data_IF_425108752332
#
_entry.id   IF_425108752332
#
_cell.length_a   1.000
_cell.length_b   1.000
_cell.length_c   1.000
_cell.angle_alpha   90.00
_cell.angle_beta   90.00
_cell.angle_gamma   90.00
#
_symmetry.space_group_name_H-M   'P 1'
#
loop_
_entity.id
_entity.type
_entity.pdbx_description
1 polymer ?
#
# COMPACT_ATOMS: atom_id res chain seq x y z
N UNK A 1 7.34 4.11 -6.10
CA UNK A 1 7.46 3.62 -4.45
C UNK A 1 6.54 4.04 -4.32
N UNK A 2 5.13 3.09 -3.63
CA UNK A 2 4.09 2.84 -3.28
C UNK A 2 3.89 3.15 -1.74
N UNK A 3 3.06 3.68 -1.18
CA UNK A 3 2.45 3.54 -0.24
C UNK A 3 2.59 2.16 1.09
N UNK A 4 2.99 1.11 0.50
CA UNK A 4 2.77 -0.28 0.78
C UNK A 4 4.72 -0.43 1.54
N UNK A 5 5.19 0.54 1.20
CA UNK A 5 6.89 0.35 1.81
C UNK A 5 7.24 1.40 3.28
N UNK A 6 6.11 1.23 3.80
CA UNK A 6 5.56 1.97 5.06
C UNK A 6 5.37 0.78 5.78
N UNK A 7 4.88 -0.40 5.63
CA UNK A 7 3.78 -1.45 5.68
C UNK A 7 4.85 -2.30 7.09
N UNK A 8 4.25 -2.94 7.59
CA UNK A 8 5.49 -3.99 8.36
C UNK A 8 5.23 -5.53 8.11
N UNK A 9 3.71 -5.50 7.38
CA UNK A 9 3.33 -7.14 6.43
C UNK A 9 4.59 -7.13 5.07
N UNK A 10 5.43 -8.47 5.75
CA UNK A 10 6.15 -9.15 4.55
C UNK A 10 5.18 -9.13 3.53
N UNK A 11 4.13 -9.61 3.49
CA UNK A 11 3.31 -9.59 2.04
C UNK A 11 3.11 -7.92 1.59
N UNK A 12 3.02 -7.16 2.03
CA UNK A 12 2.60 -5.87 1.75
C UNK A 12 3.97 -4.91 1.44
N UNK A 13 4.76 -4.99 1.90
CA UNK A 13 6.40 -5.18 1.40
C UNK A 13 6.72 -5.40 0.14
N UNK A 14 6.73 -6.69 0.10
CA UNK A 14 6.52 -7.44 -1.32
C UNK A 14 6.36 -6.59 -2.79
N UNK A 15 4.86 -6.13 -2.48
CA UNK A 15 4.61 -4.70 -3.82
C UNK A 15 4.91 -3.33 -3.52
N UNK A 16 5.92 -3.35 -2.39
CA UNK A 16 6.35 -1.98 -2.50
C UNK A 16 6.64 -1.43 -3.76
N UNK A 17 7.49 -1.89 -4.72
CA UNK A 17 8.14 -1.40 -5.76
C UNK A 17 7.01 -1.61 -6.84
N UNK A 18 5.79 -2.37 -6.50
CA UNK A 18 5.11 -2.33 -7.93
C UNK A 18 4.59 -0.81 -8.71
N UNK A 19 4.68 -0.78 -9.77
CA UNK A 19 4.35 -0.05 -10.50
C UNK A 19 2.90 0.84 -10.31
N UNK A 20 2.24 -0.31 -9.92
CA UNK A 20 0.67 0.15 -9.48
C UNK A 20 0.80 1.10 -8.04
N UNK A 21 0.34 2.26 -7.83
CA UNK A 21 0.02 2.88 -6.57
C UNK A 21 -0.77 2.40 -5.66
N UNK A 22 -0.50 1.14 -4.65
CA UNK A 22 -0.92 0.75 -3.76
C UNK A 22 -1.10 1.60 -2.73
N UNK A 23 -2.53 1.79 -2.28
CA UNK A 23 -2.73 1.81 -0.90
C UNK A 23 -3.45 0.98 0.22
N UNK A 24 -2.77 0.73 1.18
CA UNK A 24 -3.19 -0.24 2.22
C UNK A 24 -4.21 -0.04 2.55
N UNK A 25 -5.32 -0.70 2.51
CA UNK A 25 -6.77 -1.03 2.88
C UNK A 25 -6.96 -0.23 5.00
N UNK A 26 -7.89 0.72 4.50
CA UNK A 26 -8.29 1.30 5.54
C UNK A 26 -8.97 2.93 5.16
N UNK A 27 -9.55 3.14 6.58
CA UNK A 27 -10.48 4.59 6.42
C UNK A 27 -9.73 5.90 5.23
N UNK A 28 -8.61 5.68 5.36
CA UNK A 28 -7.79 6.74 4.17
C UNK A 28 -8.02 5.99 2.45
N UNK A 29 -8.03 4.81 2.38
CA UNK A 29 -8.29 4.14 1.47
C UNK A 29 -9.79 4.25 0.63
N UNK A 30 -10.88 4.03 1.88
CA UNK A 30 -12.22 4.16 2.13
C UNK A 30 -12.52 5.24 1.22
N UNK A 31 -11.89 6.55 1.76
CA UNK A 31 -12.48 7.86 2.04
C UNK A 31 -11.77 8.55 0.49
N UNK A 32 -10.86 7.71 -0.31
CA UNK A 32 -10.76 8.07 -1.86
C UNK A 32 -11.62 7.01 -2.66
N UNK A 33 -12.36 6.47 -2.34
CA UNK A 33 -13.29 5.59 -3.11
C UNK A 33 -14.52 6.32 -3.98
#
# INVERSE_FOLDING_TARGET
MNLLSTETSPYLLQHAHNPVQWYPWGEAALAKA
#
